data_IF_468865663453
#
_entry.id   IF_468865663453
#
_cell.length_a   1.000
_cell.length_b   1.000
_cell.length_c   1.000
_cell.angle_alpha   90.00
_cell.angle_beta   90.00
_cell.angle_gamma   90.00
#
_symmetry.space_group_name_H-M   'P 1'
#
loop_
_entity.id
_entity.type
_entity.pdbx_description
1 polymer ?
#
# COMPACT_ATOMS: atom_id res chain seq x y z
N UNK A 1 2.70 7.27 -7.08
CA UNK A 1 1.96 6.19 -7.27
C UNK A 1 2.94 5.25 -8.36
N UNK A 2 3.45 5.74 -9.17
CA UNK A 2 3.77 4.82 -10.67
C UNK A 2 5.10 3.49 -9.82
N UNK A 3 5.35 4.31 -8.96
CA UNK A 3 6.71 3.69 -8.42
C UNK A 3 6.48 2.01 -7.61
N UNK A 4 5.29 2.50 -6.57
CA UNK A 4 4.47 0.56 -6.29
C UNK A 4 3.86 0.14 -7.06
N UNK A 5 3.22 0.78 -7.97
CA UNK A 5 3.29 -0.35 -9.41
C UNK A 5 4.02 -1.05 -10.50
N UNK A 6 5.11 -0.28 -10.62
CA UNK A 6 6.22 -0.31 -11.63
C UNK A 6 7.05 -1.06 -10.83
N UNK A 7 7.33 -1.51 -9.54
CA UNK A 7 8.36 -2.33 -8.76
C UNK A 7 7.71 -3.52 -8.46
N UNK A 8 6.02 -3.96 -8.52
CA UNK A 8 5.21 -4.95 -8.08
C UNK A 8 5.90 -6.08 -8.47
N UNK A 9 6.60 -6.12 -9.82
CA UNK A 9 7.54 -7.88 -10.41
C UNK A 9 8.88 -7.82 -9.48
N UNK A 10 9.04 -6.86 -8.76
CA UNK A 10 10.28 -6.94 -8.76
C UNK A 10 10.30 -6.70 -6.52
N UNK A 11 9.97 -7.85 -6.35
CA UNK A 11 9.30 -8.13 -4.80
C UNK A 11 10.06 -7.55 -3.95
N UNK A 12 11.58 -7.73 -3.94
CA UNK A 12 12.61 -6.81 -2.45
C UNK A 12 12.41 -5.50 -2.75
N UNK A 13 12.38 -4.85 -4.21
CA UNK A 13 12.37 -2.98 -4.07
C UNK A 13 10.95 -2.79 -3.70
N UNK A 14 9.96 -4.03 -4.19
CA UNK A 14 8.53 -3.18 -3.79
C UNK A 14 8.61 -3.36 -2.16
N UNK A 15 8.86 -3.75 -1.88
CA UNK A 15 9.07 -4.24 0.01
C UNK A 15 9.39 -3.12 0.79
N UNK A 16 10.46 -2.97 0.08
CA UNK A 16 11.92 -1.87 0.73
C UNK A 16 11.09 -0.68 0.37
N UNK A 17 10.71 -0.37 -0.44
CA UNK A 17 9.75 1.10 -0.67
C UNK A 17 8.36 0.97 0.25
N UNK A 18 7.92 -0.23 0.44
CA UNK A 18 6.52 0.06 1.37
C UNK A 18 6.88 0.13 2.79
N UNK A 19 8.07 -0.42 3.35
CA UNK A 19 8.82 -0.03 4.57
C UNK A 19 9.34 1.47 4.68
N UNK A 20 10.05 2.26 3.50
CA UNK A 20 10.32 3.70 3.67
C UNK A 20 9.37 4.34 3.60
N UNK A 21 8.01 3.92 2.85
CA UNK A 21 6.77 4.78 3.34
C UNK A 21 6.09 4.47 4.63
N UNK A 22 6.58 3.82 5.08
CA UNK A 22 6.24 3.80 6.56
C UNK A 22 7.37 4.56 7.47
N UNK A 23 8.68 4.47 7.09
CA UNK A 23 9.56 5.14 8.29
C UNK A 23 9.43 6.80 7.21
N UNK A 24 8.84 6.94 6.84
CA UNK A 24 8.57 8.79 6.26
C UNK A 24 6.91 9.10 7.03
N UNK A 25 6.07 8.49 7.20
CA UNK A 25 5.04 8.43 7.78
C UNK A 25 4.24 8.25 9.10
N UNK A 26 5.75 7.22 9.75
CA UNK A 26 5.45 7.27 11.41
C UNK A 26 5.17 8.26 12.26
N UNK A 27 6.10 9.60 12.02
CA UNK A 27 5.58 10.72 12.97
C UNK A 27 4.38 11.20 12.59
N UNK A 28 3.66 10.98 11.30
CA UNK A 28 2.13 11.56 11.94
C UNK A 28 1.27 10.40 12.98
N UNK A 29 1.54 9.63 13.23
CA UNK A 29 0.69 8.64 13.99
C UNK A 29 -0.35 8.04 13.21
N UNK A 30 -0.32 8.04 12.32
CA UNK A 30 -1.28 7.09 11.66
C UNK A 30 -2.20 5.59 12.47
N UNK A 31 -3.21 5.63 11.99
CA UNK A 31 -3.73 4.41 12.15
C UNK A 31 -3.33 3.27 11.35
N UNK A 32 -2.91 2.20 11.91
CA UNK A 32 -2.83 1.04 10.70
C UNK A 32 -3.45 1.00 9.82
N UNK A 33 -4.77 0.77 10.26
CA UNK A 33 -6.00 0.33 9.37
C UNK A 33 -5.85 1.10 7.47
N UNK A 34 -5.28 2.21 8.00
CA UNK A 34 -5.14 3.28 6.79
C UNK A 34 -4.16 2.89 5.86
N UNK A 35 -3.27 1.98 6.01
CA UNK A 35 -2.55 1.15 5.19
C UNK A 35 -3.11 0.75 4.05
N UNK A 36 -4.16 -0.21 4.30
CA UNK A 36 -5.06 -1.16 3.26
C UNK A 36 -5.95 0.09 2.53
N UNK A 37 -6.83 1.09 3.77
CA UNK A 37 -8.19 2.03 3.17
C UNK A 37 -7.43 2.78 2.32
N UNK A 38 -6.20 3.36 2.04
CA UNK A 38 -5.66 4.35 1.18
C UNK A 38 -5.71 3.90 -0.04
N UNK A 39 -6.02 2.22 -0.50
CA UNK A 39 -5.83 1.80 -1.90
C UNK A 39 -7.36 1.75 -2.22
N UNK A 40 -8.16 1.59 -1.23
CA UNK A 40 -9.82 1.74 -1.75
C UNK A 40 -9.84 3.63 -1.96
N UNK A 41 -9.24 4.16 -1.61
CA UNK A 41 -9.37 5.48 -1.44
C UNK A 41 -9.12 5.95 -3.00
N UNK A 42 -7.91 5.54 -3.63
CA UNK A 42 -7.22 5.74 -4.46
C UNK A 42 -7.93 4.59 -5.59
N UNK A 43 -8.28 3.37 -5.46
CA UNK A 43 -9.24 2.80 -6.97
C UNK A 43 -10.07 3.59 -7.02
N UNK A 44 -11.06 4.30 -5.81
CA UNK A 44 -12.53 5.24 -6.00
C UNK A 44 -12.14 6.56 -6.48
N UNK A 45 -10.57 7.16 -6.49
CA UNK A 45 -10.32 8.31 -7.43
C UNK A 45 -10.02 7.85 -8.51
N UNK A 46 -9.85 6.94 -9.21
CA UNK A 46 -9.00 6.46 -10.53
C UNK A 46 -10.61 5.99 -11.72
N UNK A 47 -11.39 5.26 -10.80
CA UNK A 47 -12.80 5.08 -11.12
C UNK A 47 -13.50 6.57 -11.61
N UNK A 48 -13.12 7.77 -10.97
CA UNK A 48 -13.80 8.73 -11.13
C UNK A 48 -12.94 9.46 -12.20
N UNK A 49 -11.86 8.94 -12.88
CA UNK A 49 -11.48 9.73 -14.18
C UNK A 49 -11.59 8.80 -15.44
N UNK A 50 -11.76 7.76 -14.93
CA UNK A 50 -11.93 6.80 -16.06
C UNK A 50 -12.36 5.50 -15.59
N UNK A 51 -13.27 4.65 -16.51
CA UNK A 51 -13.20 3.45 -16.11
C UNK A 51 -11.97 2.35 -15.73
N UNK A 52 -11.99 1.76 -14.72
CA UNK A 52 -11.17 0.49 -14.55
C UNK A 52 -12.04 -0.85 -15.16
N UNK A 53 -11.22 -1.57 -15.62
CA UNK A 53 -11.33 -2.57 -15.98
C UNK A 53 -11.55 -3.42 -14.79
N UNK A 54 -12.11 -4.76 -14.71
CA UNK A 54 -12.26 -5.63 -13.51
C UNK A 54 -10.51 -6.61 -12.91
N UNK A 55 -9.86 -6.60 -14.49
CA UNK A 55 -8.64 -7.13 -14.09
C UNK A 55 -7.67 -6.00 -13.73
N UNK A 56 -7.88 -4.66 -13.44
CA UNK A 56 -7.20 -3.49 -13.17
C UNK A 56 -7.53 -3.80 -11.45
N UNK A 57 -9.01 -3.69 -11.41
CA UNK A 57 -9.50 -3.81 -9.74
C UNK A 57 -8.71 -4.80 -8.85
N UNK A 58 -8.60 -6.04 -9.71
CA UNK A 58 -8.39 -7.53 -9.22
C UNK A 58 -6.67 -7.20 -8.94
N UNK A 59 -5.73 -6.22 -9.94
CA UNK A 59 -4.80 -5.64 -9.26
C UNK A 59 -4.19 -5.31 -8.27
N UNK A 60 -4.90 -4.01 -8.37
CA UNK A 60 -5.18 -2.90 -7.25
C UNK A 60 -5.14 -4.19 -5.90
N UNK A 61 -6.28 -5.44 -5.69
CA UNK A 61 -6.58 -5.37 -4.82
C UNK A 61 -5.25 -6.73 -4.11
N UNK A 62 -4.70 -7.27 -5.57
CA UNK A 62 -3.45 -7.95 -4.78
C UNK A 62 -2.20 -7.13 -4.45
N UNK A 63 -1.90 -6.01 -5.01
CA UNK A 63 -1.17 -4.98 -4.75
C UNK A 63 -1.14 -4.43 -3.73
N UNK A 64 -2.81 -4.19 -3.13
CA UNK A 64 -3.46 -3.55 -1.65
C UNK A 64 -2.53 -4.64 -0.62
N UNK A 65 -2.61 -5.74 -0.66
CA UNK A 65 -2.60 -6.49 0.15
C UNK A 65 -1.15 -6.72 0.60
N UNK A 66 -0.49 -6.83 -0.44
CA UNK A 66 1.11 -7.06 -0.17
C UNK A 66 1.58 -5.80 0.22
N UNK A 67 0.81 -5.08 -0.07
CA UNK A 67 1.15 -3.81 0.64
C UNK A 67 1.09 -3.24 2.31
N UNK A 68 -0.08 -3.90 1.99
CA UNK A 68 -0.40 -3.44 3.81
C UNK A 68 0.35 -4.88 4.67
N UNK A 69 0.27 -5.71 4.09
CA UNK A 69 1.41 -7.07 4.96
C UNK A 69 2.21 -6.73 5.33
N UNK A 70 3.36 -6.01 4.11
CA UNK A 70 4.44 -5.89 4.38
C UNK A 70 4.77 -4.65 5.65
N UNK A 71 3.60 -3.65 5.32
CA UNK A 71 3.48 -1.84 6.44
C UNK A 71 3.62 -2.79 8.06
N UNK A 72 2.28 -3.68 7.91
CA UNK A 72 2.18 -4.17 9.18
C UNK A 72 2.97 -4.95 9.48
N UNK A 73 3.97 -5.58 9.36
CA UNK A 73 5.01 -6.83 9.43
C UNK A 73 6.05 -5.57 10.27
N UNK A 74 6.11 -4.66 9.34
CA UNK A 74 7.45 -3.90 9.58
C UNK A 74 7.13 -2.32 10.63
N UNK A 75 5.81 -2.12 11.11
CA UNK A 75 5.23 -1.67 12.21
C UNK A 75 5.61 -2.40 13.35
N UNK A 76 5.33 -3.66 13.58
CA UNK A 76 5.35 -4.51 14.36
C UNK A 76 7.24 -4.44 14.49
N UNK A 77 7.82 -4.66 13.86
CA UNK A 77 9.10 -4.91 14.00
C UNK A 77 9.93 -3.72 14.81
N UNK A 78 8.95 -2.49 14.09
CA UNK A 78 9.07 -0.82 15.09
C UNK A 78 8.93 -0.76 16.22
N UNK A 79 7.78 -1.90 16.97
CA UNK A 79 6.92 -1.28 18.02
C UNK A 79 5.70 -0.59 18.33
N UNK A 80 5.88 -0.41 16.53
CA UNK A 80 4.75 0.58 16.80
C UNK A 80 3.15 0.03 16.57
N UNK A 81 1.97 0.73 16.23
CA UNK A 81 0.62 0.25 16.05
C UNK A 81 0.74 -0.35 14.54
N UNK A 82 0.20 -1.73 14.99
CA UNK A 82 -0.37 -2.43 13.73
C UNK A 82 -1.36 -3.53 14.03
N UNK A 83 -2.11 -3.83 12.89
CA UNK A 83 -3.13 -4.49 13.03
C UNK A 83 -3.36 -6.23 11.95
#
# INVERSE_FOLDING_TARGET
MYIVADTFDDEPTFRAYAREVINRHRHFKMEPELWSTFFTIFTNFLASRGPLSDDQKKAWAQLTKVFDEECQSHLKELGLPHC
#
